data_IF_771189038318
#
_entry.id   IF_771189038318
#
_cell.length_a   1.000
_cell.length_b   1.000
_cell.length_c   1.000
_cell.angle_alpha   90.00
_cell.angle_beta   90.00
_cell.angle_gamma   90.00
#
_symmetry.space_group_name_H-M   'P 1'
#
loop_
_entity.id
_entity.type
_entity.pdbx_description
1 polymer ?
#
# COMPACT_ATOMS: atom_id res chain seq x y z
N UNK A 1 -8.05 27.35 -11.22
CA UNK A 1 -8.01 26.04 -12.53
C UNK A 1 -9.84 25.94 -12.25
N UNK A 2 -10.23 25.46 -13.01
CA UNK A 2 -11.72 24.93 -13.27
C UNK A 2 -11.66 23.95 -12.33
N UNK A 3 -12.77 23.39 -11.53
CA UNK A 3 -12.83 22.29 -10.68
C UNK A 3 -12.80 20.62 -11.89
N UNK A 4 -13.45 20.99 -13.08
CA UNK A 4 -13.11 19.73 -14.16
C UNK A 4 -10.82 19.72 -14.27
N UNK A 5 -10.41 21.00 -13.98
CA UNK A 5 -9.15 20.62 -14.61
C UNK A 5 -8.26 20.29 -13.33
N UNK A 6 -8.97 20.46 -12.44
CA UNK A 6 -8.78 20.09 -10.82
C UNK A 6 -8.04 18.80 -10.50
N UNK A 7 -10.08 17.75 -10.85
CA UNK A 7 -9.70 16.71 -11.07
C UNK A 7 -9.09 15.40 -11.86
N UNK A 8 -9.01 16.52 -13.54
CA UNK A 8 -8.20 15.38 -14.65
C UNK A 8 -6.63 15.75 -13.75
N UNK A 9 -6.08 17.04 -13.15
CA UNK A 9 -4.70 16.49 -12.72
C UNK A 9 -4.62 15.26 -11.56
N UNK A 10 -5.75 15.71 -10.47
CA UNK A 10 -5.12 14.55 -9.09
C UNK A 10 -5.78 13.54 -10.17
N UNK A 11 -6.37 12.53 -10.63
CA UNK A 11 -6.52 11.86 -11.72
C UNK A 11 -5.30 11.07 -11.84
N UNK A 12 -4.48 12.09 -12.98
CA UNK A 12 -3.45 11.63 -13.49
C UNK A 12 -2.52 11.84 -12.44
N UNK A 13 -2.30 12.49 -11.52
CA UNK A 13 -1.25 12.29 -10.55
C UNK A 13 -1.16 11.38 -9.54
N UNK A 14 -2.53 10.65 -9.09
CA UNK A 14 -2.68 9.41 -8.98
C UNK A 14 -2.43 7.90 -9.72
N UNK A 15 -2.88 8.36 -11.04
CA UNK A 15 -2.29 7.32 -11.58
C UNK A 15 -1.09 6.96 -12.40
N UNK A 16 -0.06 8.18 -11.85
CA UNK A 16 1.37 8.38 -12.00
C UNK A 16 1.78 7.54 -10.96
N UNK A 17 1.66 8.42 -9.72
CA UNK A 17 1.84 7.82 -8.18
C UNK A 17 1.55 6.39 -8.31
N UNK A 18 0.65 5.40 -8.51
CA UNK A 18 0.33 4.40 -8.59
C UNK A 18 1.00 3.55 -9.22
N UNK A 19 1.63 3.61 -10.90
CA UNK A 19 2.36 2.84 -11.77
C UNK A 19 3.70 3.38 -11.20
N UNK A 20 3.99 4.32 -10.38
CA UNK A 20 5.73 4.80 -10.13
C UNK A 20 5.98 3.78 -9.12
N UNK A 21 4.69 3.39 -8.07
CA UNK A 21 5.17 2.33 -7.03
C UNK A 21 5.13 1.23 -7.68
N UNK A 22 3.79 0.66 -8.47
CA UNK A 22 4.22 -0.89 -9.01
C UNK A 22 5.84 -1.16 -9.51
N UNK A 23 6.33 -0.27 -10.21
CA UNK A 23 7.37 -0.49 -11.22
C UNK A 23 8.40 -0.67 -9.94
N UNK A 24 8.53 0.23 -8.96
CA UNK A 24 8.94 -0.05 -7.91
C UNK A 24 9.31 -1.43 -6.98
N UNK A 25 8.02 -1.48 -6.88
CA UNK A 25 7.66 -2.70 -5.59
C UNK A 25 7.78 -3.60 -6.57
N UNK A 26 6.96 -4.09 -7.49
CA UNK A 26 6.46 -5.59 -8.32
C UNK A 26 6.96 -5.69 -9.49
N UNK A 27 8.01 -4.80 -9.90
CA UNK A 27 8.13 -5.51 -11.12
C UNK A 27 9.98 -6.47 -10.63
N UNK A 28 9.95 -6.83 -11.60
CA UNK A 28 10.98 -8.47 -11.38
C UNK A 28 11.34 -8.38 -12.93
N UNK A 29 10.73 -8.61 -14.03
CA UNK A 29 11.09 -8.33 -15.54
C UNK A 29 10.92 -7.13 -16.20
N UNK A 30 11.99 -7.60 -17.38
CA UNK A 30 11.95 -6.31 -18.14
C UNK A 30 10.34 -6.10 -18.97
N UNK A 31 9.81 -7.07 -19.09
CA UNK A 31 8.52 -7.17 -19.39
C UNK A 31 7.71 -6.68 -18.49
N UNK A 32 7.75 -7.02 -17.88
CA UNK A 32 6.45 -6.12 -16.88
C UNK A 32 7.14 -4.73 -16.61
N UNK A 33 8.34 -4.20 -16.72
CA UNK A 33 8.58 -2.65 -16.75
C UNK A 33 8.12 -2.52 -18.03
N UNK A 34 8.60 -2.88 -19.11
CA UNK A 34 7.92 -2.13 -20.31
C UNK A 34 6.24 -2.06 -20.54
N UNK A 35 5.31 -2.83 -20.31
CA UNK A 35 4.11 -3.18 -19.53
C UNK A 35 3.58 -1.29 -19.19
N UNK A 36 4.48 -1.20 -17.42
CA UNK A 36 4.07 -0.25 -17.04
C UNK A 36 4.43 1.01 -17.89
N UNK A 37 5.66 1.10 -18.43
CA UNK A 37 6.35 2.10 -19.28
C UNK A 37 5.16 2.56 -19.63
N UNK A 38 4.51 1.55 -20.82
CA UNK A 38 3.25 1.42 -21.78
C UNK A 38 1.82 2.59 -20.92
N UNK A 39 1.78 1.87 -20.00
CA UNK A 39 0.61 2.63 -18.81
C UNK A 39 0.69 3.86 -18.79
N UNK A 40 1.98 3.84 -18.23
CA UNK A 40 2.43 5.55 -17.73
C UNK A 40 2.46 6.23 -18.98
N UNK A 41 2.70 6.00 -20.30
CA UNK A 41 2.69 6.84 -21.55
C UNK A 41 0.85 7.15 -21.77
N UNK A 42 0.68 6.06 -21.54
CA UNK A 42 -1.36 6.28 -21.51
C UNK A 42 -1.79 7.58 -20.67
N UNK A 43 -1.33 7.11 -19.75
CA UNK A 43 -1.76 7.97 -18.62
C UNK A 43 -0.84 9.54 -19.08
N UNK A 44 -0.86 9.90 -19.65
CA UNK A 44 -0.17 11.04 -19.66
C UNK A 44 -0.71 11.47 -21.23
N UNK A 45 -0.69 10.52 -22.28
CA UNK A 45 -1.41 11.24 -23.20
C UNK A 45 -2.98 11.42 -22.89
N UNK A 46 -3.28 10.94 -21.94
CA UNK A 46 -5.12 10.79 -21.78
C UNK A 46 -5.60 12.03 -20.90
N UNK A 47 -3.65 12.50 -20.02
CA UNK A 47 -4.12 13.84 -19.23
C UNK A 47 -3.76 15.09 -20.40
N UNK A 48 -3.10 15.13 -21.44
CA UNK A 48 -2.51 15.94 -22.43
C UNK A 48 -3.59 16.03 -22.86
N UNK A 49 -4.60 15.07 -23.76
CA UNK A 49 -5.47 15.48 -24.45
C UNK A 49 -6.95 15.18 -23.60
N UNK A 50 -6.84 15.82 -22.57
CA UNK A 50 -7.97 16.04 -21.53
C UNK A 50 -8.94 15.02 -21.59
N UNK A 51 -8.94 13.75 -21.66
CA UNK A 51 -9.59 12.42 -21.57
C UNK A 51 -9.96 11.95 -19.77
N UNK A 52 -10.63 12.98 -19.70
CA UNK A 52 -11.14 12.36 -18.11
C UNK A 52 -11.77 10.91 -17.92
N UNK A 53 -12.52 10.08 -18.37
CA UNK A 53 -13.15 9.10 -18.57
C UNK A 53 -11.91 7.88 -18.46
N UNK A 54 -11.21 7.60 -19.40
CA UNK A 54 -10.11 6.88 -19.20
C UNK A 54 -9.47 6.43 -17.71
N UNK A 55 -9.19 8.10 -17.20
CA UNK A 55 -8.23 8.51 -16.03
C UNK A 55 -9.30 7.56 -14.85
N UNK A 56 -10.45 8.20 -15.23
CA UNK A 56 -11.65 7.84 -13.94
C UNK A 56 -11.37 6.13 -13.83
N UNK A 57 -11.75 5.11 -14.91
CA UNK A 57 -11.74 3.74 -14.98
C UNK A 57 -10.67 3.64 -14.25
N UNK A 58 -9.13 4.26 -14.91
CA UNK A 58 -7.77 3.86 -14.26
C UNK A 58 -7.93 4.16 -12.76
N UNK A 59 -8.29 4.67 -12.29
CA UNK A 59 -8.03 5.39 -10.68
C UNK A 59 -9.49 4.31 -10.05
N UNK A 60 -10.28 3.88 -10.56
CA UNK A 60 -11.24 2.80 -9.85
C UNK A 60 -10.70 1.32 -10.30
N UNK A 61 -9.53 0.79 -11.30
CA UNK A 61 -8.94 0.01 -10.90
C UNK A 61 -8.05 0.18 -10.16
N UNK A 62 -7.30 1.19 -9.49
CA UNK A 62 -6.25 1.13 -8.33
C UNK A 62 -7.01 1.28 -7.42
N UNK A 63 -8.21 1.59 -7.11
CA UNK A 63 -8.78 1.42 -6.08
C UNK A 63 -9.34 -0.37 -5.52
N UNK A 64 -9.36 -0.87 -6.65
CA UNK A 64 -9.71 -2.52 -6.28
C UNK A 64 -8.37 -3.30 -6.21
N UNK A 65 -7.38 -2.70 -6.82
CA UNK A 65 -6.34 -3.58 -6.88
C UNK A 65 -5.77 -3.13 -5.50
N UNK A 66 -5.75 -1.55 -4.69
CA UNK A 66 -5.35 -1.55 -3.57
C UNK A 66 -6.19 -2.20 -2.16
N UNK A 67 -7.34 -2.43 -2.48
CA UNK A 67 -8.64 -3.17 -1.67
C UNK A 67 -8.77 -3.68 -1.65
N UNK A 68 -8.62 -4.90 -3.11
CA UNK A 68 -8.80 -6.43 -3.08
C UNK A 68 -7.82 -7.34 -3.14
N UNK A 69 -6.98 -6.80 -3.99
CA UNK A 69 -5.74 -7.64 -4.50
C UNK A 69 -4.55 -7.55 -4.50
N UNK A 70 -4.37 -6.48 -3.66
CA UNK A 70 -2.74 -6.24 -2.88
C UNK A 70 -2.37 -6.92 -2.08
N UNK A 71 -1.08 -7.01 -1.61
CA UNK A 71 -1.03 -7.75 -0.33
C UNK A 71 -0.87 -6.88 0.45
N UNK A 72 -1.45 -6.99 1.88
CA UNK A 72 -1.89 -5.94 2.94
C UNK A 72 -0.85 -5.00 3.06
N UNK A 73 0.39 -5.94 3.71
CA UNK A 73 1.56 -5.17 3.72
C UNK A 73 2.10 -3.81 2.73
N UNK A 74 2.01 -4.07 1.88
CA UNK A 74 1.98 -3.32 0.35
C UNK A 74 1.15 -2.31 0.27
N UNK A 75 -0.24 -2.65 0.38
CA UNK A 75 -1.22 -1.96 0.65
C UNK A 75 -1.13 -0.64 1.58
N UNK A 76 -0.59 -1.18 2.99
CA UNK A 76 -0.33 0.16 4.21
C UNK A 76 0.83 0.81 3.69
N UNK A 77 1.68 0.38 3.06
CA UNK A 77 2.60 0.79 2.44
C UNK A 77 2.31 2.39 1.23
N UNK A 78 1.81 1.90 0.25
CA UNK A 78 1.42 2.48 -0.75
C UNK A 78 0.39 3.55 0.24
N UNK A 79 -0.62 3.28 1.11
CA UNK A 79 -1.95 4.05 1.72
C UNK A 79 -1.05 5.43 2.12
N UNK A 80 0.17 5.02 2.86
CA UNK A 80 0.94 5.75 3.43
C UNK A 80 1.18 6.67 2.61
N UNK A 81 1.94 6.58 1.72
CA UNK A 81 2.88 7.27 0.72
C UNK A 81 2.24 8.18 0.17
N UNK A 82 0.75 7.56 -0.62
CA UNK A 82 -0.07 8.54 -1.39
C UNK A 82 -1.22 9.49 -0.45
N UNK A 83 -1.22 9.15 0.77
CA UNK A 83 -1.75 9.94 1.91
C UNK A 83 -0.81 11.39 2.09
N UNK A 84 0.85 11.04 2.25
CA UNK A 84 1.40 12.29 2.45
C UNK A 84 1.69 12.93 1.11
N UNK A 85 1.97 12.60 -0.23
CA UNK A 85 2.09 12.71 -1.52
C UNK A 85 0.68 13.38 -1.80
N UNK A 86 -0.61 12.80 -2.01
CA UNK A 86 -1.64 13.29 -2.87
C UNK A 86 -2.97 13.38 -1.96
N UNK A 87 -3.06 13.76 -0.53
CA UNK A 87 -3.87 13.64 0.25
C UNK A 87 -4.87 12.84 0.13
N UNK A 88 -4.73 11.52 -0.52
CA UNK A 88 -5.98 10.94 -0.69
C UNK A 88 -5.37 9.51 0.37
N UNK A 89 -6.81 9.11 1.24
CA UNK A 89 -6.71 8.23 2.10
C UNK A 89 -7.41 6.99 1.87
N UNK A 90 -6.60 6.31 2.04
CA UNK A 90 -7.58 4.67 1.99
C UNK A 90 -7.89 4.23 3.52
N UNK A 91 -8.94 4.66 4.20
CA UNK A 91 -8.76 4.16 5.44
C UNK A 91 -9.27 2.73 5.32
N UNK A 92 -10.01 1.82 4.66
CA UNK A 92 -10.02 0.73 4.74
C UNK A 92 -9.39 -0.01 4.97
N UNK A 93 -8.08 0.25 4.23
CA UNK A 93 -6.92 -0.44 4.28
C UNK A 93 -6.20 -0.70 6.11
N UNK A 94 -6.67 0.94 6.33
CA UNK A 94 -5.90 0.90 7.70
C UNK A 94 -6.62 -0.01 8.89
N UNK A 95 -8.46 0.16 8.26
CA UNK A 95 -9.09 -0.92 9.08
C UNK A 95 -8.74 -2.45 9.11
N UNK A 96 -8.84 -3.04 8.20
CA UNK A 96 -7.69 -4.22 7.69
C UNK A 96 -6.46 -4.62 8.40
N UNK A 97 -5.75 -3.87 8.48
CA UNK A 97 -4.00 -3.76 9.16
C UNK A 97 -4.52 -3.87 10.52
N UNK A 98 -5.73 -2.69 11.24
CA UNK A 98 -5.52 -2.88 12.50
C UNK A 98 -6.25 -4.50 13.07
N UNK A 99 -7.15 -4.82 12.25
CA UNK A 99 -8.08 -6.04 12.48
C UNK A 99 -6.70 -7.40 12.42
N UNK A 100 -5.86 -7.21 11.44
CA UNK A 100 -4.99 -8.30 11.49
C UNK A 100 -4.02 -8.05 12.47
N UNK A 101 -3.66 -7.00 13.15
CA UNK A 101 -2.80 -6.66 14.25
C UNK A 101 -3.65 -7.86 15.56
N UNK A 102 -5.10 -6.90 15.73
CA UNK A 102 -5.86 -7.47 16.99
C UNK A 102 -5.14 -9.03 16.60
N UNK A 103 -5.95 -9.96 15.44
CA UNK A 103 -5.95 -10.90 15.42
C UNK A 103 -4.31 -11.94 15.90
N UNK A 104 -3.61 -10.94 15.59
CA UNK A 104 -2.23 -11.35 15.63
C UNK A 104 -1.94 -11.65 17.31
N UNK A 105 -2.39 -10.78 17.93
CA UNK A 105 -2.53 -10.30 19.22
C UNK A 105 -2.75 -11.19 20.22
N UNK A 106 -3.92 -11.26 19.80
CA UNK A 106 -5.56 -12.53 20.58
C UNK A 106 -4.21 -13.74 20.68
N UNK A 107 -4.28 -14.03 19.36
CA UNK A 107 -3.85 -15.20 18.85
C UNK A 107 -2.35 -15.68 19.59
N UNK A 108 -1.77 -14.89 19.75
CA UNK A 108 -0.48 -14.78 20.76
C UNK A 108 0.59 -15.69 19.40
N UNK A 109 0.33 -15.51 18.36
CA UNK A 109 1.11 -16.27 17.45
C UNK A 109 1.36 -15.15 15.64
N UNK A 110 2.06 -15.21 15.34
CA UNK A 110 2.18 -15.18 13.98
C UNK A 110 2.32 -16.35 12.86
N UNK A 111 1.62 -16.65 12.13
CA UNK A 111 1.03 -17.56 11.56
C UNK A 111 1.95 -17.79 9.96
N UNK A 112 2.26 -16.65 9.48
CA UNK A 112 2.84 -16.77 7.74
C UNK A 112 3.64 -15.38 7.46
N UNK A 113 4.40 -15.22 6.73
CA UNK A 113 5.17 -14.16 6.27
C UNK A 113 4.65 -13.01 6.11
N UNK A 114 3.13 -12.96 5.49
CA UNK A 114 2.46 -11.88 5.07
C UNK A 114 2.55 -11.33 6.70
N UNK A 115 1.98 -11.89 7.99
CA UNK A 115 1.68 -11.30 9.32
C UNK A 115 3.00 -10.84 9.80
N UNK A 116 4.40 -11.73 9.46
CA UNK A 116 5.12 -11.01 9.88
C UNK A 116 5.36 -9.54 9.54
N UNK A 117 5.30 -9.93 7.97
CA UNK A 117 5.71 -8.33 7.42
C UNK A 117 5.05 -7.04 8.37
N UNK A 118 3.63 -7.29 8.19
CA UNK A 118 2.50 -7.03 9.08
C UNK A 118 3.26 -6.66 10.43
N UNK A 119 3.50 -7.13 11.38
CA UNK A 119 4.09 -7.16 12.72
C UNK A 119 5.50 -5.78 12.52
N UNK A 120 6.27 -6.42 11.65
CA UNK A 120 7.57 -5.48 11.41
C UNK A 120 7.47 -4.38 11.23
N UNK A 121 6.12 -4.00 10.54
CA UNK A 121 5.52 -2.39 10.00
C UNK A 121 5.35 -1.75 11.64
N UNK A 122 4.22 -2.58 12.20
CA UNK A 122 3.62 -2.28 13.85
C UNK A 122 4.99 -2.17 14.06
N UNK A 123 5.94 -2.47 14.51
CA UNK A 123 6.89 -2.16 15.31
C UNK A 123 7.50 -1.31 15.11
N UNK A 124 7.59 -0.69 13.47
CA UNK A 124 8.47 0.42 13.28
C UNK A 124 7.77 1.76 13.45
N UNK A 125 6.21 1.30 13.63
CA UNK A 125 5.02 2.40 14.34
C UNK A 125 5.52 2.97 15.59
N UNK A 126 5.36 1.92 16.21
CA UNK A 126 5.00 2.23 17.30
C UNK A 126 6.67 1.97 18.66
N UNK A 127 7.54 2.03 17.78
CA UNK A 127 8.38 1.66 18.83
C UNK A 127 9.28 2.72 19.33
N UNK A 128 8.67 3.93 19.25
CA UNK A 128 9.07 5.18 19.78
C UNK A 128 7.91 5.97 20.71
N UNK A 129 6.87 4.93 20.76
CA UNK A 129 4.90 5.31 21.14
C UNK A 129 5.62 4.74 22.78
N UNK A 130 5.33 5.59 23.87
CA UNK A 130 5.26 5.22 25.16
C UNK A 130 4.15 5.03 25.44
N UNK A 131 3.06 4.62 25.30
CA UNK A 131 2.07 4.66 25.27
C UNK A 131 1.56 2.68 24.53
N UNK A 132 2.28 2.83 23.69
CA UNK A 132 2.69 1.27 23.26
C UNK A 132 3.72 -0.07 23.45
N UNK A 133 4.22 0.58 24.82
CA UNK A 133 5.29 -0.32 25.02
C UNK A 133 4.65 -1.51 25.20
N UNK A 134 3.82 -2.02 25.94
CA UNK A 134 3.11 -2.98 26.46
C UNK A 134 2.69 -4.03 24.77
N UNK A 135 2.41 -3.17 23.86
CA UNK A 135 2.34 -4.00 22.58
C UNK A 135 3.13 -4.47 21.93
N UNK A 136 4.81 -3.49 21.91
CA UNK A 136 5.93 -3.72 21.14
C UNK A 136 6.33 -4.70 22.21
N UNK A 137 6.24 -5.07 23.13
CA UNK A 137 7.01 -5.86 23.95
C UNK A 137 6.41 -7.39 23.16
N UNK A 138 5.30 -7.57 23.21
CA UNK A 138 4.67 -8.99 23.21
C UNK A 138 5.01 -8.95 21.61
N UNK A 139 4.86 -8.16 20.48
CA UNK A 139 4.97 -8.24 19.36
C UNK A 139 6.74 -8.45 18.70
N UNK A 140 7.16 -7.94 19.90
CA UNK A 140 9.20 -8.19 19.20
C UNK A 140 9.30 -9.67 20.10
N UNK A 141 8.50 -10.76 20.90
CA UNK A 141 8.33 -11.65 21.50
C UNK A 141 7.80 -12.71 20.31
N UNK A 142 6.60 -12.25 19.32
CA UNK A 142 6.26 -13.19 18.20
C UNK A 142 6.80 -13.26 17.31
N UNK A 143 7.59 -11.93 16.58
CA UNK A 143 8.40 -11.98 16.15
C UNK A 143 9.43 -13.02 16.28
N UNK A 144 10.18 -12.94 17.58
CA UNK A 144 11.24 -13.55 17.63
C UNK A 144 10.52 -15.39 17.39
N UNK A 145 10.15 -15.21 18.05
CA UNK A 145 9.10 -17.09 18.61
C UNK A 145 8.91 -17.49 16.72
N UNK A 146 8.53 -16.46 15.45
CA UNK A 146 8.35 -17.03 14.60
C UNK A 146 9.89 -17.20 13.30
N UNK A 147 10.65 -15.75 14.24
CA UNK A 147 11.95 -16.13 12.98
C UNK A 147 12.57 -17.80 13.63
N UNK A 148 12.64 -18.07 14.94
CA UNK A 148 13.01 -19.41 15.49
C UNK A 148 12.66 -20.45 14.84
N UNK A 149 10.98 -20.53 14.41
CA UNK A 149 10.74 -21.75 13.92
C UNK A 149 11.25 -21.88 12.79
N UNK A 150 11.07 -20.91 11.86
CA UNK A 150 12.04 -20.80 10.59
C UNK A 150 13.73 -21.45 10.47
N UNK A 151 14.28 -21.05 11.35
CA UNK A 151 15.48 -21.19 11.42
C UNK A 151 15.96 -22.67 11.87
N UNK A 152 14.79 -23.58 11.83
CA UNK A 152 15.03 -25.21 12.13
C UNK A 152 14.92 -25.86 10.59
#
# INVERSE_FOLDING_TARGET
>A
MSNAESELELLKDKCVFYTQFVIQKLSSSPESIQGLEETYRFILDAYQTKKIKPLRAFSADIDDQVLRHMPLAIAVEFKRLIKEKLKIDYEDVEKAYARVIERILKNEKISNSQEYELVVNRIDEIFTDHKRAEELKTLNKLLTEFEERYKK
#
